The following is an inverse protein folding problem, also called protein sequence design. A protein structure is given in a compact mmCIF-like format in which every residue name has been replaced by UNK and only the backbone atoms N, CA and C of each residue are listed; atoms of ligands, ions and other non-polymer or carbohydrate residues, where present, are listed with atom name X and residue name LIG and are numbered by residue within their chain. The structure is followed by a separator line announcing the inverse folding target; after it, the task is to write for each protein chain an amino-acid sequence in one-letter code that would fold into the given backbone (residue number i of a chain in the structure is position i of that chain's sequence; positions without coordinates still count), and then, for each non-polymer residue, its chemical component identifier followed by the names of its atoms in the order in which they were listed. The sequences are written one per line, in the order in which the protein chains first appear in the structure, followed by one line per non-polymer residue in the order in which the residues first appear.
data_IF_771263016764
#
_entry.id   IF_771263016764
#
_cell.length_a   1.000
_cell.length_b   1.000
_cell.length_c   1.000
_cell.angle_alpha   90.00
_cell.angle_beta   90.00
_cell.angle_gamma   90.00
#
_symmetry.space_group_name_H-M   'P 1'
#
loop_
_entity.id
_entity.type
_entity.pdbx_description
1 polymer ?
#
# COMPACT_ATOMS: atom_id res chain seq x y z
N UNK A 1 -23.94 6.63 -20.92
CA UNK A 1 -23.31 5.67 -20.30
C UNK A 1 -21.88 5.92 -18.93
N UNK A 2 -22.33 6.22 -18.03
CA UNK A 2 -21.49 6.65 -16.99
C UNK A 2 -22.27 5.75 -16.28
N UNK A 3 -21.00 4.44 -15.40
CA UNK A 3 -21.25 3.51 -14.53
C UNK A 3 -20.39 4.34 -13.12
N UNK A 4 -20.67 5.53 -12.88
CA UNK A 4 -20.35 6.23 -11.38
C UNK A 4 -22.11 5.59 -10.88
N UNK A 5 -22.83 4.88 -10.70
CA UNK A 5 -24.01 4.55 -10.21
C UNK A 5 -23.86 4.49 -8.67
N UNK A 6 -24.30 5.79 -7.59
CA UNK A 6 -24.22 5.68 -6.36
C UNK A 6 -23.75 4.45 -5.74
N UNK A 7 -23.30 4.52 -4.62
CA UNK A 7 -22.83 3.47 -3.43
C UNK A 7 -24.54 4.05 -3.16
N UNK A 8 -26.03 3.43 -3.22
CA UNK A 8 -26.65 3.67 -2.33
C UNK A 8 -26.41 3.82 -0.79
N UNK A 9 -26.42 4.25 0.48
CA UNK A 9 -26.76 3.90 1.61
C UNK A 9 -27.53 3.02 1.52
N UNK A 10 -27.30 1.51 2.05
CA UNK A 10 -28.26 0.58 2.45
C UNK A 10 -28.72 1.03 3.96
N UNK A 11 -29.71 0.87 3.79
CA UNK A 11 -31.16 1.59 5.20
C UNK A 11 -30.75 0.49 6.58
N UNK A 12 -29.90 -0.40 6.07
CA UNK A 12 -29.60 -1.84 7.38
C UNK A 12 -28.66 -1.81 6.84
N UNK A 13 -27.45 -1.15 8.15
CA UNK A 13 -26.29 -2.29 8.30
C UNK A 13 -24.96 -1.29 8.98
N UNK A 14 -25.38 -0.70 9.77
CA UNK A 14 -24.19 0.40 10.80
C UNK A 14 -23.33 1.62 9.97
N UNK A 15 -23.86 3.02 9.61
CA UNK A 15 -23.67 3.86 9.91
C UNK A 15 -23.30 4.19 11.34
N UNK A 16 -22.04 4.15 12.34
CA UNK A 16 -22.30 5.16 13.60
C UNK A 16 -22.33 6.75 12.97
N UNK A 17 -23.92 7.49 13.01
CA UNK A 17 -23.89 8.56 12.56
C UNK A 17 -23.24 9.24 14.48
N UNK A 18 -22.43 9.69 14.69
CA UNK A 18 -21.76 10.63 14.86
C UNK A 18 -22.71 11.68 14.85
N UNK A 19 -23.54 12.49 15.74
CA UNK A 19 -23.94 13.72 15.70
C UNK A 19 -23.00 14.69 15.36
N UNK A 20 -22.04 15.06 14.73
CA UNK A 20 -21.06 15.55 14.11
C UNK A 20 -20.89 14.94 13.01
N UNK A 21 -21.11 15.19 11.65
CA UNK A 21 -21.13 14.24 9.91
C UNK A 21 -20.04 13.71 10.67
N UNK A 22 -20.05 12.56 10.03
CA UNK A 22 -18.35 11.87 9.88
C UNK A 22 -18.16 11.84 8.42
N UNK A 23 -17.03 11.87 8.44
CA UNK A 23 -16.37 11.65 7.06
C UNK A 23 -16.54 10.92 6.03
N UNK A 24 -16.77 9.50 5.97
CA UNK A 24 -17.68 9.24 4.94
C UNK A 24 -16.54 7.89 4.60
N UNK A 25 -16.81 7.81 3.61
CA UNK A 25 -15.80 6.83 2.47
C UNK A 25 -14.67 7.42 1.96
N UNK A 26 -14.19 8.75 1.94
CA UNK A 26 -12.84 9.86 1.97
C UNK A 26 -12.34 9.57 3.01
N UNK A 27 -12.55 9.53 4.44
CA UNK A 27 -11.61 9.39 5.36
C UNK A 27 -10.69 8.23 5.19
N UNK A 28 -10.61 7.33 4.85
CA UNK A 28 -10.16 6.02 4.56
C UNK A 28 -8.96 6.58 3.96
N UNK A 29 -8.68 7.35 3.03
CA UNK A 29 -7.83 7.32 1.49
C UNK A 29 -6.91 8.50 2.47
N UNK A 30 -7.47 9.33 3.40
CA UNK A 30 -6.80 10.64 3.37
C UNK A 30 -5.85 9.57 5.05
N UNK A 31 -6.53 9.30 5.95
CA UNK A 31 -5.72 8.70 6.84
C UNK A 31 -4.73 7.43 6.38
N UNK A 32 -5.12 6.84 5.56
CA UNK A 32 -4.03 5.82 5.26
C UNK A 32 -2.75 6.96 4.23
N UNK A 33 -2.63 7.93 3.30
CA UNK A 33 -1.39 8.54 3.08
C UNK A 33 -0.74 9.62 4.22
N UNK A 34 -1.72 10.05 5.28
CA UNK A 34 -1.31 10.68 6.38
C UNK A 34 -0.35 9.70 6.93
N UNK A 35 -0.74 8.32 7.73
CA UNK A 35 0.19 7.24 8.01
C UNK A 35 1.31 6.84 7.38
N UNK A 36 1.17 6.85 6.06
CA UNK A 36 2.70 6.90 4.83
C UNK A 36 3.35 7.84 5.13
N UNK A 37 2.79 9.03 5.38
CA UNK A 37 3.67 10.30 5.76
C UNK A 37 4.18 10.49 6.79
N UNK A 38 3.98 9.78 7.95
CA UNK A 38 4.68 9.56 9.41
C UNK A 38 5.29 8.63 9.50
N UNK A 39 5.02 7.61 8.66
CA UNK A 39 5.91 6.13 8.67
C UNK A 39 7.36 6.51 7.80
N UNK A 40 7.01 7.94 6.77
CA UNK A 40 8.56 8.07 6.04
C UNK A 40 9.22 8.85 6.74
N UNK A 41 8.58 10.05 7.42
CA UNK A 41 8.72 10.60 8.13
C UNK A 41 9.81 10.44 9.44
N UNK A 42 9.16 8.97 9.93
CA UNK A 42 9.76 8.48 11.43
C UNK A 42 11.19 7.71 10.64
N UNK A 43 10.92 6.94 9.31
CA UNK A 43 12.49 6.65 8.61
C UNK A 43 13.35 7.30 8.43
N UNK A 44 12.98 8.79 8.24
CA UNK A 44 13.74 9.75 7.88
C UNK A 44 14.29 10.37 8.86
N UNK A 45 13.95 10.75 9.92
CA UNK A 45 14.26 11.54 11.28
C UNK A 45 14.81 10.47 12.46
N UNK A 46 14.33 9.43 12.41
CA UNK A 46 14.60 8.32 13.75
C UNK A 46 16.15 7.71 12.98
N UNK A 47 15.64 6.91 11.66
CA UNK A 47 16.49 6.47 11.22
C UNK A 47 17.95 6.47 10.12
N UNK A 48 17.74 7.95 9.45
CA UNK A 48 18.86 8.80 8.86
C UNK A 48 19.33 9.62 10.06
N UNK A 49 18.45 10.20 10.87
CA UNK A 49 18.97 11.97 11.38
C UNK A 49 19.65 11.24 12.55
N UNK A 50 18.49 10.62 13.56
CA UNK A 50 18.56 10.06 14.76
C UNK A 50 20.24 9.24 14.98
N UNK A 51 19.34 7.62 14.00
CA UNK A 51 20.48 6.74 14.32
C UNK A 51 21.72 6.48 13.44
N UNK A 52 21.71 7.27 12.66
CA UNK A 52 23.15 7.55 11.02
C UNK A 52 23.02 6.11 10.49
N UNK A 53 22.06 4.91 10.43
CA UNK A 53 21.89 3.88 9.40
C UNK A 53 22.38 4.15 7.96
N UNK A 54 21.99 5.27 7.41
CA UNK A 54 22.23 5.74 6.16
C UNK A 54 23.45 6.11 6.18
N UNK A 55 24.46 6.23 6.39
CA UNK A 55 26.43 6.26 6.43
C UNK A 55 26.36 4.83 6.24
N UNK A 56 25.54 3.84 6.31
CA UNK A 56 26.48 2.43 5.83
C UNK A 56 26.01 1.74 4.60
N UNK A 57 24.48 2.29 4.00
CA UNK A 57 23.80 1.99 3.25
C UNK A 57 24.30 2.81 1.90
N UNK A 58 24.82 4.26 2.34
CA UNK A 58 24.89 5.47 1.17
C UNK A 58 26.35 5.79 1.14
N UNK A 59 26.56 6.26 -0.31
CA UNK A 59 27.88 6.37 -0.47
C UNK A 59 28.01 7.84 -0.04
N UNK A 60 28.92 8.67 1.13
CA UNK A 60 29.13 9.62 1.66
C UNK A 60 29.76 10.61 0.46
N UNK A 61 29.89 10.20 -0.68
CA UNK A 61 31.21 11.05 -1.54
C UNK A 61 29.80 11.21 -3.11
N UNK A 62 29.30 12.55 -2.47
CA UNK A 62 27.94 13.32 -2.91
C UNK A 62 27.73 13.99 -2.49
N UNK A 63 26.18 14.99 -2.77
CA UNK A 63 25.80 16.41 -2.34
C UNK A 63 24.70 15.15 -1.10
N UNK A 64 24.29 16.32 -0.25
CA UNK A 64 23.23 16.07 0.80
C UNK A 64 22.43 14.82 0.69
N UNK A 65 22.30 14.28 1.55
CA UNK A 65 21.44 12.87 1.53
C UNK A 65 21.88 11.84 0.84
N UNK A 66 23.23 11.51 0.55
CA UNK A 66 24.07 10.42 -0.29
C UNK A 66 23.23 10.22 -1.57
N UNK A 67 22.71 11.25 -2.16
CA UNK A 67 22.08 11.23 -3.65
C UNK A 67 23.22 11.24 -4.57
N UNK A 68 24.01 10.84 -5.13
CA UNK A 68 25.39 10.50 -5.98
C UNK A 68 24.73 9.72 -7.61
N UNK A 69 24.64 10.38 -8.73
CA UNK A 69 24.52 10.17 -9.77
C UNK A 69 25.05 9.18 -9.84
N UNK A 70 26.98 9.64 -10.10
CA UNK A 70 27.89 8.71 -10.29
C UNK A 70 28.02 7.43 -9.98
N UNK A 71 26.97 6.57 -8.61
CA UNK A 71 26.56 5.75 -8.72
C UNK A 71 25.60 4.85 -9.07
N UNK A 72 24.76 5.49 -10.07
CA UNK A 72 23.63 5.24 -10.72
C UNK A 72 24.42 4.09 -11.83
N UNK A 73 25.14 3.15 -11.51
CA UNK A 73 25.83 2.44 -13.04
C UNK A 73 24.65 1.48 -14.05
N UNK A 74 24.69 1.20 -14.68
CA UNK A 74 24.13 0.53 -15.79
C UNK A 74 24.06 -0.90 -15.31
N UNK A 75 25.58 -1.56 -14.89
CA UNK A 75 25.60 -2.83 -14.25
C UNK A 75 24.84 -3.03 -12.42
N UNK A 76 24.65 -1.95 -12.18
CA UNK A 76 24.54 -1.77 -10.79
C UNK A 76 22.13 -1.47 -10.90
N UNK A 77 21.88 -1.25 -11.73
CA UNK A 77 20.50 -1.24 -12.25
C UNK A 77 19.96 -2.51 -12.82
N UNK A 78 20.74 -2.70 -13.63
CA UNK A 78 20.52 -4.38 -13.99
C UNK A 78 20.53 -5.29 -13.29
N UNK A 79 21.48 -5.39 -12.08
CA UNK A 79 21.90 -6.43 -11.44
C UNK A 79 20.31 -6.45 -10.08
N UNK A 80 20.03 -4.70 -9.58
CA UNK A 80 18.45 -4.63 -9.01
C UNK A 80 17.62 -5.11 -10.01
N UNK A 81 17.15 -4.67 -10.76
CA UNK A 81 16.28 -5.53 -12.07
C UNK A 81 16.09 -6.86 -12.19
N UNK A 82 17.38 -7.40 -12.44
CA UNK A 82 17.37 -9.40 -12.09
C UNK A 82 16.62 -9.75 -10.57
N UNK A 83 16.85 -8.61 -9.91
CA UNK A 83 15.85 -9.22 -8.51
C UNK A 83 14.77 -8.52 -8.11
N UNK A 84 14.31 -7.47 -8.67
CA UNK A 84 13.13 -6.36 -8.40
C UNK A 84 12.52 -7.49 -9.51
N UNK A 85 12.26 -7.58 -10.40
CA UNK A 85 10.96 -7.98 -11.38
C UNK A 85 10.55 -9.27 -11.37
N UNK A 86 11.31 -10.28 -10.46
CA UNK A 86 10.81 -11.69 -10.22
C UNK A 86 10.01 -10.88 -9.04
N UNK A 87 10.88 -10.35 -8.14
CA UNK A 87 9.95 -10.42 -6.88
C UNK A 87 8.84 -9.74 -7.25
N UNK A 88 8.65 -8.24 -7.91
CA UNK A 88 7.58 -7.53 -8.14
C UNK A 88 6.39 -8.57 -9.08
N UNK A 89 7.13 -9.42 -10.20
CA UNK A 89 6.57 -10.19 -10.55
C UNK A 89 5.53 -11.23 -9.83
N UNK A 90 5.99 -11.89 -8.97
CA UNK A 90 5.63 -12.69 -7.57
C UNK A 90 4.43 -11.71 -7.37
N UNK A 91 4.90 -10.85 -6.19
CA UNK A 91 3.67 -10.17 -5.36
C UNK A 91 2.36 -9.51 -6.90
N UNK A 92 3.01 -9.04 -7.70
CA UNK A 92 1.79 -8.70 -8.53
C UNK A 92 1.01 -10.00 -9.45
N UNK A 93 1.54 -11.44 -9.25
CA UNK A 93 0.68 -12.07 -9.55
C UNK A 93 -0.28 -12.40 -8.24
N UNK A 94 -0.21 -12.63 -7.18
CA UNK A 94 -1.25 -12.40 -6.17
C UNK A 94 -2.52 -11.39 -6.26
N UNK A 95 -2.33 -10.39 -6.89
CA UNK A 95 -2.98 -9.03 -7.52
C UNK A 95 -3.49 -9.47 -8.29
N UNK A 96 -3.16 -10.01 -9.19
CA UNK A 96 -3.79 -10.68 -10.16
C UNK A 96 -5.54 -11.63 -10.19
N UNK A 97 -4.85 -12.75 -9.44
CA UNK A 97 -5.64 -13.54 -8.66
C UNK A 97 -6.69 -12.95 -7.93
N UNK A 98 -6.13 -12.58 -7.20
CA UNK A 98 -7.37 -11.35 -6.02
C UNK A 98 -8.24 -10.85 -6.42
N UNK A 99 -8.02 -9.78 -7.50
CA UNK A 99 -8.72 -9.25 -8.50
C UNK A 99 -9.35 -9.55 -9.33
N UNK A 100 -9.04 -10.75 -9.90
CA UNK A 100 -9.83 -11.51 -10.73
C UNK A 100 -11.08 -12.11 -9.86
N UNK A 101 -10.82 -12.42 -9.29
CA UNK A 101 -11.59 -13.02 -8.06
C UNK A 101 -12.65 -11.92 -7.23
N UNK A 102 -12.07 -10.64 -6.80
CA UNK A 102 -12.85 -9.51 -6.33
C UNK A 102 -13.59 -8.85 -7.53
N UNK A 103 -13.65 -9.27 -8.89
CA UNK A 103 -14.15 -8.56 -10.26
C UNK A 103 -15.10 -9.34 -9.86
N UNK A 104 -15.25 -10.77 -10.19
CA UNK A 104 -16.29 -11.88 -10.47
C UNK A 104 -17.23 -11.68 -8.77
N UNK A 105 -16.79 -11.81 -7.96
CA UNK A 105 -17.55 -11.49 -6.09
C UNK A 105 -18.30 -10.43 -6.41
N UNK A 106 -17.62 -9.26 -6.84
CA UNK A 106 -18.55 -7.61 -7.11
C UNK A 106 -19.94 -8.20 -8.02
N UNK A 107 -19.75 -9.15 -8.88
CA UNK A 107 -20.72 -9.32 -9.80
C UNK A 107 -21.86 -9.97 -9.52
N UNK A 108 -21.59 -10.88 -8.22
CA UNK A 108 -22.59 -11.52 -7.30
C UNK A 108 -23.75 -10.83 -6.37
N UNK A 109 -22.96 -10.01 -6.06
CA UNK A 109 -23.23 -9.34 -4.88
C UNK A 109 -22.48 -8.27 -3.94
N UNK A 110 -22.94 -7.14 -3.28
CA UNK A 110 -21.97 -6.33 -2.29
C UNK A 110 -21.90 -6.85 -1.04
N UNK A 111 -22.53 -8.13 -0.36
CA UNK A 111 -22.23 -8.71 0.79
C UNK A 111 -21.13 -9.98 0.45
N UNK A 112 -21.15 -10.00 -0.84
CA UNK A 112 -19.92 -11.33 -0.98
C UNK A 112 -18.82 -10.57 -1.22
N UNK A 113 -18.77 -9.77 -1.81
CA UNK A 113 -17.30 -8.65 -1.80
C UNK A 113 -16.90 -8.44 -0.55
N UNK A 114 -18.01 -7.94 0.22
CA UNK A 114 -17.69 -7.69 1.74
C UNK A 114 -16.97 -8.74 2.33
N UNK A 115 -17.33 -9.68 1.92
CA UNK A 115 -17.02 -10.98 2.85
C UNK A 115 -15.76 -11.22 2.24
N UNK A 116 -15.39 -11.12 0.59
CA UNK A 116 -14.23 -11.58 0.40
C UNK A 116 -12.80 -10.26 0.89
N UNK A 117 -13.18 -9.63 0.87
CA UNK A 117 -12.44 -8.77 1.17
C UNK A 117 -11.96 -8.72 2.22
N UNK A 118 -12.85 -9.03 3.66
CA UNK A 118 -12.54 -9.40 5.16
C UNK A 118 -11.38 -10.83 4.97
N UNK A 119 -11.93 -11.77 4.47
CA UNK A 119 -11.61 -13.47 4.07
C UNK A 119 -9.69 -13.24 3.83
N UNK A 120 -9.72 -12.17 2.82
CA UNK A 120 -8.38 -12.08 2.29
C UNK A 120 -7.28 -11.28 3.02
N UNK A 121 -7.79 -10.32 4.53
CA UNK A 121 -7.06 -9.46 4.88
C UNK A 121 -6.82 -10.77 6.23
N UNK A 122 -7.39 -11.70 6.37
CA UNK A 122 -6.96 -12.49 7.19
C UNK A 122 -6.21 -13.27 6.70
N UNK A 123 -6.08 -13.96 6.01
CA UNK A 123 -5.29 -14.53 4.78
C UNK A 123 -4.35 -14.04 5.14
N UNK A 124 -3.75 -12.59 4.55
CA UNK A 124 -2.32 -12.12 4.89
C UNK A 124 -1.76 -12.32 6.17
N UNK A 125 -2.86 -11.69 7.33
CA UNK A 125 -2.46 -11.86 8.56
C UNK A 125 -1.88 -13.07 8.87
N UNK A 126 -1.87 -14.19 8.53
CA UNK A 126 -1.71 -15.56 8.40
C UNK A 126 -0.18 -16.10 7.97
N UNK A 127 -0.30 -15.61 7.11
CA UNK A 127 0.97 -15.56 6.16
C UNK A 127 2.09 -14.93 6.24
N UNK A 128 1.74 -13.72 7.37
CA UNK A 128 3.10 -13.06 7.91
C UNK A 128 3.33 -13.26 9.32
N UNK A 129 2.66 -14.54 9.81
CA UNK A 129 2.74 -15.00 11.42
C UNK A 129 3.49 -16.04 11.00
N UNK A 130 2.80 -17.08 9.79
CA UNK A 130 3.63 -18.32 9.89
C UNK A 130 5.28 -18.62 9.31
#
# INVERSE_FOLDING_TARGET
TSAIGGYRTSAVGGYRTSAIGGYGFPACPIVTSVVEWMQLAALVGIYCLCLGYHKAAWPTTGSCWGLSLSFVTRARVAAYLRLYVPAALSIASDFWRMSAVGAFAARLSTLDLAVFTASYRIMWISLVLS
#
